data_IF_938941774416
#
_entry.id   IF_938941774416
#
_cell.length_a   1.000
_cell.length_b   1.000
_cell.length_c   1.000
_cell.angle_alpha   90.00
_cell.angle_beta   90.00
_cell.angle_gamma   90.00
#
_symmetry.space_group_name_H-M   'P 1'
#
loop_
_entity.id
_entity.type
_entity.pdbx_description
1 polymer ?
#
# COMPACT_ATOMS: atom_id res chain seq x y z
N UNK A 1 -10.49 -8.25 -14.63
CA UNK A 1 -9.79 -7.97 -15.20
C UNK A 1 -9.61 -6.64 -15.42
N UNK A 2 -10.10 -5.43 -14.63
CA UNK A 2 -9.47 -4.27 -14.49
C UNK A 2 -8.17 -3.99 -13.26
N UNK A 3 -7.50 -4.91 -13.05
CA UNK A 3 -6.53 -4.64 -11.91
C UNK A 3 -5.25 -4.44 -12.79
N UNK A 4 -5.38 -5.27 -13.87
CA UNK A 4 -4.04 -5.55 -14.51
C UNK A 4 -3.38 -4.48 -15.40
N UNK A 5 -4.68 -3.46 -15.84
CA UNK A 5 -4.41 -2.46 -16.55
C UNK A 5 -4.01 -1.32 -15.42
N UNK A 6 -4.13 -1.05 -14.33
CA UNK A 6 -4.23 0.11 -13.08
C UNK A 6 -3.19 -0.31 -12.87
N UNK A 7 -2.03 -1.71 -13.10
CA UNK A 7 -0.97 -2.02 -12.74
C UNK A 7 0.09 -1.81 -14.21
N UNK A 8 -0.46 -1.89 -15.35
CA UNK A 8 0.43 -1.79 -16.01
C UNK A 8 0.59 -0.29 -16.48
N UNK A 9 -0.53 0.63 -16.47
CA UNK A 9 -0.56 2.54 -16.27
C UNK A 9 0.42 2.25 -15.43
N UNK A 10 0.48 2.05 -14.09
CA UNK A 10 1.45 2.68 -12.97
C UNK A 10 2.72 2.25 -13.18
N UNK A 11 3.37 1.32 -13.39
CA UNK A 11 4.81 0.62 -14.25
C UNK A 11 4.76 1.54 -15.59
N UNK A 12 3.96 1.71 -16.48
CA UNK A 12 4.08 2.72 -17.92
C UNK A 12 4.92 4.17 -17.36
N UNK A 13 3.93 4.88 -16.18
CA UNK A 13 4.13 6.11 -15.70
C UNK A 13 5.34 6.43 -15.26
N UNK A 14 6.18 4.80 -14.38
CA UNK A 14 7.04 5.10 -13.72
C UNK A 14 8.37 5.62 -14.92
N UNK A 15 8.03 4.16 -15.78
CA UNK A 15 9.31 4.21 -16.70
C UNK A 15 9.45 5.53 -18.07
N UNK A 16 7.52 6.12 -17.69
CA UNK A 16 8.05 7.44 -18.38
C UNK A 16 8.59 8.82 -17.51
N UNK A 17 8.42 8.54 -16.32
CA UNK A 17 9.15 9.43 -15.52
C UNK A 17 10.62 9.50 -15.06
N UNK A 18 10.97 7.85 -15.36
CA UNK A 18 12.31 7.19 -15.50
C UNK A 18 13.17 8.25 -17.10
N UNK A 19 12.41 8.01 -17.93
CA UNK A 19 12.92 8.37 -18.87
C UNK A 19 13.25 10.26 -19.58
N UNK A 20 11.64 10.66 -18.90
CA UNK A 20 11.81 12.20 -18.72
C UNK A 20 13.22 12.60 -17.86
N UNK A 21 13.41 12.16 -16.65
CA UNK A 21 13.96 12.15 -15.85
C UNK A 21 15.96 11.92 -16.51
N UNK A 22 15.95 11.25 -17.39
CA UNK A 22 16.99 10.54 -17.87
C UNK A 22 17.67 11.42 -19.03
N UNK A 23 16.30 11.97 -19.57
CA UNK A 23 16.74 13.00 -20.60
C UNK A 23 17.14 14.33 -20.09
N UNK A 24 16.22 14.48 -19.04
CA UNK A 24 16.51 16.14 -18.54
C UNK A 24 18.07 15.91 -18.11
N UNK A 25 18.24 15.30 -16.99
CA UNK A 25 19.63 15.12 -16.83
C UNK A 25 20.43 14.75 -17.71
N UNK A 26 20.46 14.16 -18.85
CA UNK A 26 21.38 14.07 -19.69
C UNK A 26 21.33 15.32 -20.92
N UNK A 27 20.20 16.09 -20.80
CA UNK A 27 20.57 17.50 -21.81
C UNK A 27 21.30 18.40 -21.06
N UNK A 28 20.88 18.47 -19.15
CA UNK A 28 21.51 19.04 -18.46
C UNK A 28 22.92 19.00 -18.74
N UNK A 29 23.34 18.63 -18.63
CA UNK A 29 24.98 17.27 -18.74
C UNK A 29 25.51 18.04 -19.81
N UNK A 30 24.56 18.04 -21.18
CA UNK A 30 25.43 18.50 -22.08
C UNK A 30 25.48 20.11 -22.45
N UNK A 31 24.06 20.68 -21.90
CA UNK A 31 23.83 22.13 -22.22
C UNK A 31 25.37 22.53 -21.04
N UNK A 32 25.52 22.20 -19.84
CA UNK A 32 26.84 22.41 -18.62
C UNK A 32 28.08 22.18 -19.59
N UNK A 33 28.31 21.41 -20.23
CA UNK A 33 29.41 20.49 -20.65
C UNK A 33 30.25 21.37 -21.81
N UNK A 34 29.06 21.64 -22.45
CA UNK A 34 29.16 22.25 -24.20
C UNK A 34 28.99 23.89 -24.35
N UNK A 35 28.48 23.97 -23.72
CA UNK A 35 27.93 25.52 -23.49
C UNK A 35 28.42 26.37 -22.63
N UNK A 36 28.59 26.11 -21.77
CA UNK A 36 29.08 27.25 -20.37
C UNK A 36 28.31 27.77 -19.97
N UNK A 37 27.12 28.25 -19.84
CA UNK A 37 26.09 29.10 -19.79
C UNK A 37 25.25 28.98 -18.74
N UNK A 38 25.75 29.90 -16.97
CA UNK A 38 25.19 29.04 -15.63
C UNK A 38 23.73 29.67 -15.64
N UNK A 39 23.06 30.29 -16.43
CA UNK A 39 21.74 30.87 -16.03
C UNK A 39 20.55 30.02 -16.28
N UNK A 40 20.84 29.64 -18.22
CA UNK A 40 20.19 28.84 -18.95
C UNK A 40 19.22 27.59 -18.07
N UNK A 41 20.60 26.52 -17.74
CA UNK A 41 21.05 24.85 -16.99
C UNK A 41 19.38 25.31 -15.97
N UNK A 42 19.71 26.14 -14.80
CA UNK A 42 19.40 25.96 -14.04
C UNK A 42 17.95 25.90 -14.43
N UNK A 43 17.25 27.13 -14.85
CA UNK A 43 15.76 27.04 -15.11
C UNK A 43 15.42 25.55 -15.48
N UNK A 44 15.71 25.31 -16.48
CA UNK A 44 15.79 23.92 -17.23
C UNK A 44 15.90 22.85 -16.02
N UNK A 45 16.44 22.65 -15.40
CA UNK A 45 16.63 21.78 -14.30
C UNK A 45 15.60 21.76 -13.39
N UNK A 46 15.29 23.23 -12.93
CA UNK A 46 14.34 23.67 -12.00
C UNK A 46 13.07 23.26 -12.57
N UNK A 47 12.87 23.42 -13.80
CA UNK A 47 10.90 23.27 -14.73
C UNK A 47 11.34 21.41 -14.82
N UNK A 48 12.16 20.65 -14.98
CA UNK A 48 12.23 19.06 -14.97
C UNK A 48 12.18 18.54 -13.88
N UNK A 49 12.45 19.09 -12.84
CA UNK A 49 12.21 18.88 -11.07
C UNK A 49 10.64 18.61 -10.86
N UNK A 50 10.33 19.86 -11.18
CA UNK A 50 9.29 20.69 -10.86
C UNK A 50 8.09 19.54 -11.15
N UNK A 51 8.01 19.52 -12.97
CA UNK A 51 7.41 18.47 -14.02
C UNK A 51 7.33 16.70 -13.34
N UNK A 52 8.63 16.42 -13.21
CA UNK A 52 8.86 15.39 -12.34
C UNK A 52 7.82 15.24 -11.02
N UNK A 53 8.09 15.76 -10.36
CA UNK A 53 7.84 16.02 -9.24
C UNK A 53 6.10 16.02 -8.89
N UNK A 54 5.43 16.96 -9.96
CA UNK A 54 4.33 16.65 -10.57
C UNK A 54 3.89 15.34 -11.62
N UNK A 55 4.60 15.13 -11.99
CA UNK A 55 4.28 13.67 -12.45
C UNK A 55 4.19 12.63 -11.85
N UNK A 56 4.93 12.16 -10.77
CA UNK A 56 4.73 11.60 -10.00
C UNK A 56 3.39 11.47 -8.65
N UNK A 57 3.22 13.20 -8.22
CA UNK A 57 2.35 13.32 -7.55
C UNK A 57 1.04 13.06 -8.40
N UNK A 58 1.03 13.16 -9.50
CA UNK A 58 -0.22 12.77 -10.15
C UNK A 58 -0.09 10.86 -10.70
N UNK A 59 0.67 10.31 -10.42
CA UNK A 59 0.59 8.71 -10.56
C UNK A 59 0.26 8.28 -8.81
N UNK A 60 0.41 9.25 -8.19
CA UNK A 60 0.16 9.19 -6.64
C UNK A 60 -0.91 8.49 -6.00
N UNK A 61 -2.51 8.76 -6.77
CA UNK A 61 -3.37 8.16 -6.51
C UNK A 61 -3.67 6.83 -7.46
N UNK A 62 -2.72 5.90 -8.58
CA UNK A 62 -2.61 4.98 -8.57
C UNK A 62 -1.70 4.56 -8.08
N UNK A 63 -0.94 4.78 -7.16
CA UNK A 63 -0.12 4.08 -6.62
C UNK A 63 -0.80 3.73 -5.00
N UNK A 64 -2.17 4.40 -4.54
CA UNK A 64 -2.94 4.47 -3.00
C UNK A 64 -3.34 2.47 -3.19
N UNK A 65 -3.62 2.12 -4.09
CA UNK A 65 -4.01 0.76 -3.96
C UNK A 65 -3.07 -0.44 -3.66
N UNK A 66 -1.35 -0.15 -3.58
CA UNK A 66 -0.33 -0.89 -3.50
C UNK A 66 0.22 -0.59 -2.00
N UNK A 67 -0.35 0.84 -1.95
CA UNK A 67 1.03 1.86 -0.76
C UNK A 67 -0.47 1.81 0.27
N UNK A 68 -1.62 1.73 0.22
CA UNK A 68 -2.49 1.78 1.22
C UNK A 68 -3.32 0.75 1.95
N UNK A 69 -4.06 0.64 2.66
CA UNK A 69 -4.73 -0.59 3.22
C UNK A 69 -6.13 -0.62 2.40
N UNK A 70 -6.50 0.21 0.98
CA UNK A 70 -7.67 0.00 0.66
C UNK A 70 -7.91 -1.54 0.22
N UNK A 71 -7.16 -2.49 -0.72
CA UNK A 71 -7.43 -3.63 -0.84
C UNK A 71 -8.01 -4.46 -0.11
N UNK A 72 -6.92 -4.56 1.28
CA UNK A 72 -6.95 -5.29 2.19
C UNK A 72 -8.38 -4.93 2.97
N UNK A 73 -9.50 -3.54 2.86
CA UNK A 73 -10.19 -3.46 3.93
C UNK A 73 -11.68 -3.91 2.72
N UNK A 74 -11.76 -3.38 1.38
CA UNK A 74 -12.34 -4.14 0.35
C UNK A 74 -12.33 -5.81 0.74
N UNK A 75 -10.94 -6.85 0.52
CA UNK A 75 -11.70 -7.70 0.78
C UNK A 75 -12.23 -8.24 2.45
N UNK A 76 -11.55 -7.57 3.21
CA UNK A 76 -12.28 -7.78 4.30
C UNK A 76 -13.65 -7.16 4.37
N UNK A 77 -14.00 -6.37 4.09
CA UNK A 77 -15.70 -5.95 4.00
C UNK A 77 -16.74 -7.21 3.75
N UNK A 78 -15.63 -7.76 2.21
CA UNK A 78 -16.31 -8.80 1.36
C UNK A 78 -16.54 -9.69 1.98
N UNK A 79 -15.86 -10.54 2.82
CA UNK A 79 -15.81 -11.82 3.53
C UNK A 79 -16.30 -11.64 4.96
N UNK A 80 -16.46 -10.15 5.27
CA UNK A 80 -18.07 -9.80 6.73
C UNK A 80 -18.68 -10.17 6.23
N UNK A 81 -18.84 -9.37 4.81
CA UNK A 81 -20.72 -9.48 4.08
C UNK A 81 -21.18 -11.00 3.94
N UNK A 82 -20.57 -11.81 4.01
CA UNK A 82 -20.20 -13.21 3.51
C UNK A 82 -21.00 -13.85 4.59
N UNK A 83 -19.86 -13.94 5.94
CA UNK A 83 -20.40 -14.22 7.34
C UNK A 83 -20.60 -13.54 8.44
N UNK A 84 -21.27 -12.61 7.72
CA UNK A 84 -22.53 -11.56 8.80
C UNK A 84 -21.67 -10.99 9.61
N UNK A 85 -20.19 -10.74 9.91
CA UNK A 85 -19.36 -10.55 10.74
C UNK A 85 -19.13 -8.70 10.73
N UNK A 86 -19.25 -8.26 11.16
CA UNK A 86 -19.60 -6.66 11.51
C UNK A 86 -18.30 -5.98 12.54
N UNK A 87 -17.60 -6.87 12.92
CA UNK A 87 -16.24 -6.30 13.47
C UNK A 87 -15.02 -6.58 13.29
N UNK A 88 -13.99 -5.56 13.27
CA UNK A 88 -12.79 -5.61 12.25
C UNK A 88 -11.88 -5.87 13.67
N UNK A 89 -10.80 -6.91 13.99
CA UNK A 89 -9.83 -6.65 14.67
C UNK A 89 -8.45 -6.58 13.70
N UNK A 90 -7.71 -5.79 14.32
CA UNK A 90 -6.32 -5.43 13.68
C UNK A 90 -4.97 -6.18 14.66
N UNK A 91 -4.17 -6.85 14.18
CA UNK A 91 -2.80 -6.93 14.84
C UNK A 91 -1.52 -6.98 14.11
N UNK A 92 -0.65 -6.44 14.56
CA UNK A 92 0.43 -5.72 13.81
C UNK A 92 0.84 -4.73 12.66
N UNK A 93 -0.49 -4.22 12.41
CA UNK A 93 -0.72 -3.14 11.14
C UNK A 93 -0.39 -1.71 11.51
N UNK A 94 1.10 -1.81 11.13
CA UNK A 94 1.22 0.36 11.87
C UNK A 94 0.40 1.49 10.86
N UNK A 95 -0.17 2.07 11.84
CA UNK A 95 -1.28 3.21 11.30
C UNK A 95 -2.47 2.39 10.99
N UNK A 96 -2.96 1.63 11.34
CA UNK A 96 -4.51 0.82 11.01
C UNK A 96 -5.15 1.82 11.55
N UNK A 97 -5.00 2.87 11.99
CA UNK A 97 -6.42 4.01 12.81
C UNK A 97 -6.83 4.12 11.14
N UNK A 98 -6.28 4.94 9.96
CA UNK A 98 -6.49 5.01 9.15
C UNK A 98 -7.41 4.22 7.94
N UNK A 99 -7.50 3.14 8.74
CA UNK A 99 -8.40 1.95 8.26
C UNK A 99 -9.75 2.04 8.35
N UNK A 100 -10.23 2.73 9.56
CA UNK A 100 -11.54 3.58 9.41
C UNK A 100 -12.34 3.93 8.51
N UNK A 101 -11.59 4.70 7.92
CA UNK A 101 -11.86 5.50 7.01
C UNK A 101 -12.58 4.77 5.24
N UNK A 102 -11.51 3.71 5.42
CA UNK A 102 -11.48 2.41 4.24
C UNK A 102 -12.79 1.23 4.54
N UNK A 103 -12.94 0.95 5.99
CA UNK A 103 -13.92 -0.01 6.42
C UNK A 103 -14.99 0.65 6.60
N UNK A 104 -15.52 2.08 6.64
CA UNK A 104 -16.71 3.39 6.84
C UNK A 104 -17.02 2.93 8.52
N UNK A 105 -16.02 1.92 9.50
CA UNK A 105 -16.40 1.61 10.44
C UNK A 105 -15.25 1.43 11.27
N UNK A 106 -15.15 1.36 12.92
CA UNK A 106 -14.27 1.85 13.55
C UNK A 106 -13.24 -0.03 13.96
N UNK A 107 -12.30 0.09 14.04
CA UNK A 107 -10.97 -0.77 13.73
C UNK A 107 -10.76 -0.99 15.37
N UNK A 108 -11.16 -2.54 15.50
CA UNK A 108 -10.75 -2.84 16.80
C UNK A 108 -8.96 -3.47 17.31
N UNK A 109 -7.82 -3.12 18.11
CA UNK A 109 -6.92 -3.14 17.82
C UNK A 109 -6.98 -4.08 18.96
N UNK A 110 -7.02 -5.96 18.73
CA UNK A 110 -6.55 -6.87 19.24
C UNK A 110 -5.08 -6.79 19.99
N UNK A 111 -5.16 -7.22 21.16
CA UNK A 111 -3.87 -7.67 21.84
C UNK A 111 -3.42 -9.02 21.90
N UNK A 112 -2.15 -9.40 21.81
CA UNK A 112 -1.67 -11.08 21.26
C UNK A 112 -2.04 -11.93 22.46
N UNK A 113 -2.80 -11.45 23.46
CA UNK A 113 -3.34 -12.20 24.26
C UNK A 113 -4.74 -12.56 24.12
N UNK A 114 -5.36 -11.74 23.86
CA UNK A 114 -6.98 -12.05 23.43
C UNK A 114 -6.95 -13.18 21.92
N UNK A 115 -6.27 -12.37 21.02
CA UNK A 115 -5.96 -13.64 20.24
C UNK A 115 -5.64 -15.18 20.50
N UNK A 116 -4.65 -15.30 21.36
CA UNK A 116 -4.67 -16.67 21.87
C UNK A 116 -5.21 -16.97 22.45
N UNK A 117 -6.22 -16.38 23.21
CA UNK A 117 -6.90 -17.11 24.70
C UNK A 117 -8.61 -17.10 23.48
N UNK A 118 -8.36 -16.85 22.37
CA UNK A 118 -9.91 -17.06 21.83
C UNK A 118 -11.12 -16.41 22.19
N UNK A 119 -10.78 -15.16 22.60
CA UNK A 119 -11.98 -14.52 22.87
C UNK A 119 -12.25 -13.49 22.12
N UNK A 120 -11.86 -13.81 20.38
CA UNK A 120 -12.75 -13.32 19.05
C UNK A 120 -13.24 -14.05 18.00
N UNK A 121 -13.92 -14.57 18.91
CA UNK A 121 -14.67 -15.97 18.37
C UNK A 121 -15.77 -14.96 17.14
N UNK A 122 -15.67 -15.49 15.93
CA UNK A 122 -16.49 -15.14 15.04
C UNK A 122 -16.79 -13.84 14.09
N UNK A 123 -14.95 -13.31 14.65
CA UNK A 123 -14.58 -11.69 14.33
C UNK A 123 -13.76 -11.95 12.73
N UNK A 124 -13.49 -10.59 12.24
CA UNK A 124 -12.72 -10.60 11.38
C UNK A 124 -10.99 -10.12 11.83
N UNK A 125 -10.25 -10.79 11.95
CA UNK A 125 -8.73 -10.53 12.54
C UNK A 125 -7.84 -9.96 10.76
N UNK A 126 -7.82 -9.06 11.03
CA UNK A 126 -6.46 -8.48 9.96
C UNK A 126 -4.94 -8.38 10.72
N UNK A 127 -4.29 -9.77 9.52
CA UNK A 127 -3.27 -9.24 10.20
C UNK A 127 -1.85 -9.15 9.55
N UNK A 128 -0.50 -8.53 9.71
CA UNK A 128 0.36 -8.27 8.79
C UNK A 128 1.50 -9.68 9.06
N UNK A 129 1.92 -10.33 7.82
CA UNK A 129 2.45 -11.63 7.20
C UNK A 129 3.86 -11.33 8.57
N UNK A 130 4.44 -9.95 8.75
CA UNK A 130 5.41 -9.80 9.39
C UNK A 130 5.10 -9.91 11.25
N UNK A 131 3.95 -9.92 11.41
CA UNK A 131 3.33 -10.20 12.62
C UNK A 131 3.10 -11.35 12.87
N UNK A 132 2.91 -12.75 11.85
CA UNK A 132 2.80 -13.85 11.89
C UNK A 132 4.43 -14.33 11.95
N UNK A 133 5.30 -13.85 11.36
CA UNK A 133 6.38 -14.17 11.53
C UNK A 133 7.31 -13.90 12.46
N UNK A 134 6.75 -12.92 13.49
CA UNK A 134 7.33 -12.87 14.98
C UNK A 134 7.11 -13.39 16.00
N UNK A 135 5.48 -13.73 15.79
CA UNK A 135 4.67 -14.55 17.05
C UNK A 135 4.53 -15.82 16.27
N UNK A 136 5.33 -16.89 16.93
CA UNK A 136 4.60 -18.21 16.50
C UNK A 136 3.64 -18.85 17.13
N UNK A 137 3.38 -18.21 18.53
CA UNK A 137 1.87 -18.73 18.97
C UNK A 137 0.55 -18.61 17.89
N UNK A 138 0.90 -16.84 17.57
CA UNK A 138 -0.12 -16.41 16.34
C UNK A 138 -0.13 -17.41 14.92
N UNK A 139 0.97 -18.00 14.62
CA UNK A 139 0.84 -18.47 13.55
C UNK A 139 0.48 -19.93 13.84
N UNK A 140 0.37 -20.67 15.44
CA UNK A 140 -0.18 -21.79 15.46
C UNK A 140 -1.43 -21.16 15.67
N UNK A 141 -1.99 -20.37 16.24
CA UNK A 141 -3.35 -20.00 16.62
C UNK A 141 -4.39 -20.18 14.75
N UNK A 142 -3.45 -19.68 14.18
CA UNK A 142 -4.05 -19.42 12.59
C UNK A 142 -4.44 -20.18 11.86
N UNK A 143 -3.36 -21.69 12.48
CA UNK A 143 -2.63 -22.92 11.48
C UNK A 143 -4.49 -23.71 11.40
N UNK A 144 -4.71 -23.84 10.30
CA UNK A 144 -6.66 -24.13 10.08
C UNK A 144 -7.59 -23.19 10.46
N UNK A 145 -7.81 -22.33 10.58
CA UNK A 145 -8.71 -20.92 10.28
C UNK A 145 -8.49 -20.61 8.88
N UNK A 146 -9.80 -20.51 8.59
CA UNK A 146 -9.89 -19.56 6.92
C UNK A 146 -8.94 -18.48 6.38
N UNK A 147 -8.45 -18.53 6.07
CA UNK A 147 -7.52 -17.27 5.36
C UNK A 147 -7.52 -16.70 4.14
N UNK A 148 -7.33 -15.09 3.57
CA UNK A 148 -7.72 -15.04 3.39
C UNK A 148 -6.18 -13.86 2.25
N UNK A 149 -5.15 -13.87 1.98
CA UNK A 149 -3.71 -13.43 1.79
C UNK A 149 -4.49 -12.29 0.58
N UNK A 150 -4.09 -11.42 0.78
CA UNK A 150 -3.87 -9.85 0.48
C UNK A 150 -2.63 -9.21 0.86
N UNK A 151 -1.61 -9.41 -0.35
CA UNK A 151 -0.39 -9.09 -0.80
C UNK A 151 0.48 -9.09 0.73
N UNK A 152 1.02 -8.43 1.70
CA UNK A 152 1.27 -8.49 2.63
C UNK A 152 0.69 -8.60 4.00
N UNK A 153 -0.82 -8.99 3.81
CA UNK A 153 -0.97 -9.04 4.96
C UNK A 153 -2.49 -10.37 4.91
N UNK A 154 -3.22 -10.96 5.93
CA UNK A 154 -4.01 -11.62 5.58
C UNK A 154 -5.39 -11.07 6.18
N UNK A 155 -6.72 -11.72 5.61
CA UNK A 155 -7.75 -11.58 6.40
C UNK A 155 -7.97 -13.06 6.65
N UNK A 156 -8.25 -12.97 8.45
CA UNK A 156 -8.79 -14.05 8.92
C UNK A 156 -10.15 -14.13 9.44
N UNK A 157 -11.21 -15.26 8.80
CA UNK A 157 -12.08 -15.17 9.74
C UNK A 157 -12.05 -16.24 11.12
N UNK A 158 -11.93 -15.67 12.34
CA UNK A 158 -12.48 -16.40 13.32
C UNK A 158 -13.52 -17.10 14.01
#
# INVERSE_FOLDING_TARGET
>A
SGTDDAFFAGVFLVYLAAGIITLSGLTVLYLLFFKKQLQHPIRVMAAGVLLTVFVAGLAMPQLNPYLGWSRLCEKASAVASEKRTTDYYVYGISRAESMDVFLKKDVIFADKEEIVKNKLDGQLLLISDKAIKKDEDIRSFLFGKEQYAVGKYLVVAL
#
